data_IF_207044241287
#
_entry.id   IF_207044241287
#
_cell.length_a   1.000
_cell.length_b   1.000
_cell.length_c   1.000
_cell.angle_alpha   90.00
_cell.angle_beta   90.00
_cell.angle_gamma   90.00
#
_symmetry.space_group_name_H-M   'P 1'
#
loop_
_entity.id
_entity.type
_entity.pdbx_description
1 polymer ?
#
# COMPACT_ATOMS: atom_id res chain seq x y z
N UNK A 1 -5.66 20.66 -67.75
CA UNK A 1 -6.42 21.35 -66.22
C UNK A 1 -6.07 21.64 -64.94
N UNK A 2 -5.73 22.69 -64.60
CA UNK A 2 -5.01 22.83 -63.76
C UNK A 2 -5.81 23.23 -61.96
N UNK A 3 -7.31 23.47 -62.89
CA UNK A 3 -8.04 23.29 -61.91
C UNK A 3 -8.76 22.05 -61.07
N UNK A 4 -8.02 20.96 -61.51
CA UNK A 4 -8.45 20.01 -60.70
C UNK A 4 -7.14 19.03 -60.24
N UNK A 5 -6.17 20.00 -60.46
CA UNK A 5 -4.88 19.27 -59.73
C UNK A 5 -4.94 20.54 -58.20
N UNK A 6 -5.50 21.84 -58.36
CA UNK A 6 -5.95 22.81 -57.08
C UNK A 6 -6.44 22.32 -56.27
N UNK A 7 -7.87 21.85 -56.63
CA UNK A 7 -8.97 20.85 -55.89
C UNK A 7 -8.07 19.64 -55.31
N UNK A 8 -7.42 18.68 -55.86
CA UNK A 8 -6.89 17.63 -55.11
C UNK A 8 -6.01 18.08 -53.81
N UNK A 9 -4.86 19.05 -54.03
CA UNK A 9 -4.56 20.09 -53.00
C UNK A 9 -4.46 20.53 -52.34
N UNK A 10 -5.68 21.03 -52.36
CA UNK A 10 -6.92 21.40 -51.29
C UNK A 10 -6.96 20.49 -50.19
N UNK A 11 -7.94 19.49 -50.87
CA UNK A 11 -8.37 18.50 -50.07
C UNK A 11 -7.08 17.45 -49.48
N UNK A 12 -6.31 17.04 -49.95
CA UNK A 12 -4.87 16.93 -49.36
C UNK A 12 -4.44 17.60 -48.00
N UNK A 13 -4.43 18.87 -48.32
CA UNK A 13 -4.07 19.67 -46.98
C UNK A 13 -5.14 20.23 -46.02
N UNK A 14 -6.41 19.96 -46.26
CA UNK A 14 -7.17 20.03 -45.64
C UNK A 14 -7.69 18.51 -44.84
N UNK A 15 -7.56 17.50 -45.32
CA UNK A 15 -7.38 16.44 -44.36
C UNK A 15 -5.77 15.92 -43.89
N UNK A 16 -4.90 16.65 -43.93
CA UNK A 16 -3.58 17.32 -43.34
C UNK A 16 -3.61 17.77 -42.44
N UNK A 17 -4.49 19.16 -42.30
CA UNK A 17 -5.05 20.02 -40.86
C UNK A 17 -6.43 19.01 -39.87
N UNK A 18 -6.69 18.11 -40.82
CA UNK A 18 -7.93 17.46 -40.19
C UNK A 18 -7.23 15.86 -39.14
N UNK A 19 -5.77 15.52 -39.76
CA UNK A 19 -5.21 14.49 -39.21
C UNK A 19 -4.32 15.25 -37.91
N UNK A 20 -3.58 16.54 -38.08
CA UNK A 20 -3.17 17.38 -37.49
C UNK A 20 -3.49 17.69 -35.92
N UNK A 21 -5.23 18.59 -36.56
CA UNK A 21 -6.30 18.74 -35.55
C UNK A 21 -6.63 17.55 -34.66
N UNK A 22 -6.57 16.02 -34.92
CA UNK A 22 -7.32 14.93 -34.04
C UNK A 22 -6.51 15.77 -32.51
N UNK A 23 -7.19 15.63 -31.83
CA UNK A 23 -6.44 15.48 -30.03
C UNK A 23 -6.00 14.58 -30.29
N UNK A 24 -4.86 14.70 -30.14
CA UNK A 24 -3.61 13.70 -30.02
C UNK A 24 -3.62 13.70 -28.42
N UNK A 25 -4.42 12.47 -27.81
CA UNK A 25 -4.05 12.12 -26.58
C UNK A 25 -4.85 12.89 -25.26
N UNK A 26 -6.02 12.25 -24.92
CA UNK A 26 -6.06 12.45 -23.74
C UNK A 26 -4.91 12.05 -23.45
N UNK A 27 -4.29 13.32 -22.26
CA UNK A 27 -3.28 12.96 -21.52
C UNK A 27 -2.79 11.28 -20.89
N UNK A 28 -2.16 10.62 -22.19
CA UNK A 28 -1.43 9.11 -21.83
C UNK A 28 -0.74 8.91 -20.00
N UNK A 29 -0.49 10.21 -19.56
CA UNK A 29 -0.05 10.44 -18.21
C UNK A 29 -0.96 10.10 -17.24
N UNK A 30 -2.30 10.75 -17.51
CA UNK A 30 -3.68 10.43 -16.19
C UNK A 30 -3.46 8.63 -16.59
N UNK A 31 -3.86 8.05 -18.07
CA UNK A 31 -4.11 6.48 -17.91
C UNK A 31 -3.06 5.62 -17.42
N UNK A 32 -1.79 6.07 -17.30
CA UNK A 32 -0.73 5.50 -17.06
C UNK A 32 -0.46 5.35 -15.66
N UNK A 33 -0.80 6.29 -14.99
CA UNK A 33 -1.38 6.36 -13.28
C UNK A 33 -2.21 5.95 -13.02
N UNK A 34 -3.80 5.29 -14.09
CA UNK A 34 -4.54 4.65 -13.13
C UNK A 34 -4.46 3.03 -13.47
N UNK A 35 -3.21 2.55 -14.44
CA UNK A 35 -3.22 1.41 -14.66
C UNK A 35 -1.66 0.84 -13.83
N UNK A 36 -0.77 1.80 -13.30
CA UNK A 36 -0.06 1.78 -12.70
C UNK A 36 -0.70 1.79 -11.14
N UNK A 37 -1.76 2.13 -10.46
CA UNK A 37 -2.49 2.05 -9.07
C UNK A 37 -3.77 0.61 -9.46
N UNK A 38 -3.62 0.58 -10.87
CA UNK A 38 -4.65 -0.99 -10.87
C UNK A 38 -3.63 -2.05 -10.87
N UNK A 39 -2.51 -2.39 -11.39
CA UNK A 39 -1.91 -3.18 -11.41
C UNK A 39 -1.06 -3.23 -9.74
N UNK A 40 -0.82 -2.07 -9.29
CA UNK A 40 -0.28 -2.11 -7.55
C UNK A 40 -1.62 -2.19 -6.31
N UNK A 41 -2.98 -2.44 -7.07
CA UNK A 41 -3.68 -2.45 -6.23
C UNK A 41 -3.66 -4.38 -6.36
N UNK A 42 -3.59 -4.87 -7.49
CA UNK A 42 -3.80 -6.19 -7.58
C UNK A 42 -2.71 -6.95 -7.23
N UNK A 43 -1.28 -6.56 -7.33
CA UNK A 43 0.00 -7.45 -6.64
C UNK A 43 -0.41 -7.25 -5.42
N UNK A 44 -1.16 -6.68 -4.51
CA UNK A 44 -1.27 -6.94 -3.23
C UNK A 44 -1.54 -8.13 -2.63
N UNK A 45 -0.93 -9.09 -2.52
CA UNK A 45 -0.90 -10.82 -2.02
C UNK A 45 -0.83 -10.83 -0.60
N UNK A 46 -1.93 -11.79 -0.08
CA UNK A 46 -1.86 -11.99 1.30
C UNK A 46 -1.05 -13.25 2.00
N UNK A 47 0.17 -12.78 3.15
CA UNK A 47 0.98 -13.71 3.49
C UNK A 47 -0.37 -14.53 3.79
N UNK A 48 -1.03 -14.53 5.25
CA UNK A 48 -1.75 -15.65 6.08
C UNK A 48 -3.14 -14.51 6.48
N UNK A 49 -4.32 -15.07 7.17
CA UNK A 49 -5.36 -14.45 7.38
C UNK A 49 -6.00 -15.49 8.97
N UNK A 50 -5.03 -15.78 9.71
CA UNK A 50 -5.44 -16.99 10.48
C UNK A 50 -7.16 -16.29 11.31
N UNK A 51 -7.64 -15.15 11.68
CA UNK A 51 -8.58 -14.21 12.15
C UNK A 51 -9.90 -14.36 11.17
N UNK A 52 -9.57 -14.30 10.08
CA UNK A 52 -10.39 -13.92 8.38
C UNK A 52 -10.77 -12.75 8.71
N UNK A 53 -9.96 -11.60 9.20
CA UNK A 53 -10.55 -10.36 9.68
C UNK A 53 -10.25 -9.66 8.45
N UNK A 54 -9.75 -9.95 7.07
CA UNK A 54 -9.51 -9.58 5.75
C UNK A 54 -10.60 -9.88 4.91
N UNK A 55 -11.08 -8.38 4.10
CA UNK A 55 -10.52 -6.71 4.08
C UNK A 55 -11.16 -6.16 5.41
N UNK A 56 -10.10 -5.33 5.89
CA UNK A 56 -10.69 -4.43 7.30
C UNK A 56 -11.92 -3.33 6.89
N UNK A 57 -12.39 -3.43 6.20
CA UNK A 57 -13.44 -2.26 5.36
C UNK A 57 -14.76 -3.65 5.82
N UNK A 58 -15.63 -3.24 6.71
CA UNK A 58 -16.97 -3.59 6.05
C UNK A 58 -17.56 -4.95 7.21
N UNK A 59 -16.61 -5.03 8.27
CA UNK A 59 -17.48 -5.64 9.10
C UNK A 59 -17.05 -5.15 11.00
N UNK A 60 -16.79 -4.38 11.11
CA UNK A 60 -16.31 -4.03 12.49
C UNK A 60 -16.81 -2.06 12.96
N UNK A 61 -17.72 -1.91 13.44
CA UNK A 61 -17.72 -0.46 14.19
C UNK A 61 -17.12 -0.19 14.93
N UNK A 62 -15.59 0.89 14.53
CA UNK A 62 -14.64 1.11 15.89
C UNK A 62 -13.42 1.85 15.11
N UNK A 63 -13.10 2.60 15.28
CA UNK A 63 -11.76 3.30 15.10
C UNK A 63 -10.84 2.00 14.72
N UNK A 64 -9.59 2.36 13.83
CA UNK A 64 -8.56 1.77 13.15
C UNK A 64 -7.14 2.61 13.35
N UNK A 65 -6.76 2.03 14.64
CA UNK A 65 -5.52 2.46 14.91
C UNK A 65 -4.42 2.40 13.75
N UNK A 66 -3.64 3.18 12.76
CA UNK A 66 -2.96 2.87 12.22
C UNK A 66 -1.16 2.99 12.76
N UNK A 67 -0.58 2.14 13.07
CA UNK A 67 0.81 1.93 13.79
C UNK A 67 1.87 2.02 11.94
N UNK A 68 2.30 2.75 12.37
CA UNK A 68 3.89 2.98 11.16
C UNK A 68 5.06 2.58 11.94
N UNK A 69 5.64 1.24 11.72
CA UNK A 69 7.08 0.98 12.16
C UNK A 69 7.98 1.16 10.57
N UNK A 70 8.99 2.18 10.79
CA UNK A 70 9.88 2.08 9.98
C UNK A 70 11.28 2.02 10.38
N UNK A 71 12.19 1.26 10.16
CA UNK A 71 13.56 0.54 10.66
C UNK A 71 14.50 2.03 9.99
N UNK A 72 14.02 2.39 8.88
CA UNK A 72 14.92 3.34 8.10
C UNK A 72 15.18 4.82 8.09
N UNK A 73 13.68 5.22 8.65
CA UNK A 73 13.22 6.84 9.46
C UNK A 73 13.55 7.06 7.56
N UNK A 74 13.01 6.74 6.77
CA UNK A 74 12.74 7.16 5.07
C UNK A 74 11.41 8.24 5.13
N UNK A 75 11.87 9.55 4.86
CA UNK A 75 10.99 10.88 4.68
C UNK A 75 9.70 10.52 4.06
N UNK A 76 8.68 10.73 4.37
CA UNK A 76 7.26 10.17 3.53
C UNK A 76 6.32 9.18 3.32
N UNK A 77 7.09 7.88 4.01
CA UNK A 77 6.36 6.74 3.99
C UNK A 77 5.38 6.61 4.95
N UNK A 78 5.24 7.69 5.75
CA UNK A 78 4.07 7.71 6.23
C UNK A 78 3.11 9.03 5.68
N UNK A 79 2.98 9.66 4.67
CA UNK A 79 2.49 10.24 3.96
C UNK A 79 0.95 9.52 3.20
N UNK A 80 1.54 8.28 2.76
CA UNK A 80 -0.29 7.98 2.68
C UNK A 80 -1.02 7.25 3.65
N UNK A 81 -0.42 7.02 4.98
CA UNK A 81 -1.34 7.09 6.16
C UNK A 81 -1.96 8.47 7.01
N UNK A 82 -0.86 9.03 6.70
CA UNK A 82 -1.54 10.92 6.99
C UNK A 82 -2.69 11.59 6.47
N UNK A 83 -2.75 10.83 5.23
CA UNK A 83 -3.77 11.37 3.66
C UNK A 83 -4.80 10.97 4.32
N UNK A 84 -5.02 9.83 4.31
CA UNK A 84 -6.14 9.16 5.04
C UNK A 84 -6.80 9.18 6.27
N UNK A 85 -5.75 9.45 7.70
CA UNK A 85 -6.61 10.18 8.57
C UNK A 85 -6.81 11.49 8.27
N UNK A 86 -6.06 12.19 7.85
CA UNK A 86 -7.04 13.36 7.60
C UNK A 86 -8.25 13.80 6.72
N UNK A 87 -8.67 12.38 5.82
CA UNK A 87 -9.56 12.21 5.38
C UNK A 87 -11.02 11.85 6.14
N UNK A 88 -10.38 11.91 7.40
CA UNK A 88 -11.76 11.31 8.36
C UNK A 88 -12.41 9.73 8.75
N UNK A 89 -11.43 8.66 8.01
CA UNK A 89 -11.62 7.27 8.16
C UNK A 89 -11.74 6.52 9.58
N UNK A 90 -11.80 7.37 10.49
CA UNK A 90 -11.50 7.02 11.52
C UNK A 90 -10.05 6.64 12.23
N UNK A 91 -9.35 6.55 11.07
CA UNK A 91 -8.01 6.24 10.75
C UNK A 91 -7.26 7.11 12.39
N UNK A 92 -6.94 6.90 13.24
CA UNK A 92 -5.24 7.64 14.22
C UNK A 92 -4.27 6.84 14.10
N UNK A 93 -2.94 7.69 13.80
CA UNK A 93 -1.57 7.23 13.20
C UNK A 93 -0.56 7.70 14.50
N UNK A 94 -0.25 6.49 14.25
CA UNK A 94 1.12 6.33 15.39
C UNK A 94 2.21 5.91 14.63
N UNK A 95 3.53 6.50 14.91
CA UNK A 95 5.01 6.37 14.22
C UNK A 95 6.10 5.60 15.86
N UNK A 96 6.17 4.23 15.70
CA UNK A 96 7.35 4.24 16.52
C UNK A 96 8.62 3.87 15.57
N UNK A 97 9.96 4.69 16.15
CA UNK A 97 11.17 4.54 15.00
C UNK A 97 11.69 3.92 16.43
N UNK A 98 11.29 4.08 17.09
CA UNK A 98 12.03 3.23 18.44
C UNK A 98 11.04 2.61 19.57
N UNK A 99 11.85 2.07 20.61
CA UNK A 99 11.14 1.97 21.90
C UNK A 99 10.25 2.21 22.78
N UNK A 100 10.36 3.87 22.54
CA UNK A 100 10.01 4.74 23.58
C UNK A 100 8.63 5.34 23.39
N UNK A 101 8.11 4.63 22.29
CA UNK A 101 6.39 5.11 22.20
C UNK A 101 5.70 4.01 22.04
N UNK A 102 6.42 2.47 22.27
CA UNK A 102 5.98 1.34 22.50
C UNK A 102 4.20 1.22 23.70
N UNK A 103 4.58 1.72 24.88
CA UNK A 103 3.67 1.95 25.90
C UNK A 103 1.94 3.00 25.37
N UNK A 104 2.28 3.42 24.31
CA UNK A 104 0.81 4.38 24.19
C UNK A 104 0.56 4.23 23.04
N UNK A 105 1.11 2.90 21.99
CA UNK A 105 0.68 2.43 20.83
C UNK A 105 0.50 1.01 21.72
N UNK A 106 0.94 0.76 22.42
CA UNK A 106 -0.13 -0.41 22.97
C UNK A 106 -1.22 -0.07 23.37
N UNK A 107 -1.74 0.77 24.42
CA UNK A 107 -2.47 1.52 25.24
C UNK A 107 -3.64 2.05 23.80
N UNK A 108 -3.17 2.87 23.24
CA UNK A 108 -3.87 3.24 21.69
C UNK A 108 -4.48 1.70 21.25
N UNK A 109 -4.16 0.71 21.17
CA UNK A 109 -4.22 -0.55 20.29
C UNK A 109 -5.76 -1.08 21.15
N UNK A 110 -5.41 -1.31 22.36
CA UNK A 110 -6.37 -1.99 23.46
C UNK A 110 -7.43 -1.20 23.32
N UNK A 111 -7.70 0.36 23.15
CA UNK A 111 -8.98 0.69 23.03
C UNK A 111 -9.76 0.99 21.17
N UNK A 112 -8.76 0.40 20.16
CA UNK A 112 -8.94 0.79 19.16
C UNK A 112 -9.79 -0.60 18.43
N UNK A 113 -11.04 -0.29 17.60
CA UNK A 113 -11.09 -1.78 17.11
C UNK A 113 -10.85 -2.47 16.19
N UNK A 114 -10.04 -1.93 15.89
CA UNK A 114 -9.15 -2.69 14.70
C UNK A 114 -7.55 -1.87 14.69
N UNK A 115 -6.57 -2.86 14.49
CA UNK A 115 -5.21 -2.25 14.48
C UNK A 115 -4.61 -2.34 13.27
N UNK A 116 -4.27 -1.68 11.94
CA UNK A 116 -3.28 -1.70 10.89
C UNK A 116 -2.01 -1.29 11.04
N UNK A 117 -0.95 -2.27 10.81
CA UNK A 117 0.34 -1.89 11.18
C UNK A 117 1.46 -1.96 9.38
N UNK A 118 1.51 -0.70 8.93
CA UNK A 118 2.44 -0.53 7.94
C UNK A 118 4.12 -0.76 8.48
N UNK A 119 4.78 -1.87 8.33
CA UNK A 119 5.80 -2.10 7.74
C UNK A 119 6.73 -1.69 6.77
N UNK A 120 8.08 -1.03 7.57
CA UNK A 120 8.90 -0.51 6.39
C UNK A 120 10.47 -1.24 6.66
N UNK A 121 11.18 -1.42 5.91
CA UNK A 121 12.05 -2.40 6.39
C UNK A 121 12.77 -2.48 4.95
N UNK A 122 14.01 -1.47 4.53
CA UNK A 122 14.73 -2.15 3.60
C UNK A 122 16.07 -2.78 3.44
N UNK A 123 15.97 -3.81 2.57
CA UNK A 123 17.37 -5.10 2.79
C UNK A 123 18.51 -3.97 2.43
N UNK A 124 19.36 -4.06 3.47
CA UNK A 124 20.18 -3.07 2.86
C UNK A 124 21.61 -3.80 3.73
N UNK A 125 22.71 -4.03 2.60
CA UNK A 125 23.88 -4.77 2.80
C UNK A 125 24.62 -4.94 3.81
N UNK A 126 24.86 -3.31 4.73
CA UNK A 126 25.58 -2.90 5.59
C UNK A 126 24.61 -2.77 6.92
N UNK A 127 23.11 -3.40 6.76
CA UNK A 127 22.50 -3.52 8.20
C UNK A 127 22.83 -5.06 8.88
N UNK A 128 23.76 -6.04 8.56
CA UNK A 128 23.96 -7.51 9.02
C UNK A 128 22.72 -7.59 9.52
N UNK A 129 21.49 -7.81 9.16
CA UNK A 129 20.10 -8.35 9.46
C UNK A 129 18.94 -8.06 8.19
N UNK A 130 17.89 -8.99 8.10
CA UNK A 130 17.16 -8.87 7.05
C UNK A 130 15.74 -8.10 8.21
N UNK A 131 14.74 -6.92 7.43
CA UNK A 131 13.89 -6.84 8.64
C UNK A 131 14.26 -5.74 9.38
N UNK A 132 13.54 -5.76 10.47
CA UNK A 132 12.79 -4.48 11.48
C UNK A 132 13.98 -4.60 12.67
N UNK A 133 14.37 -3.46 12.94
CA UNK A 133 15.27 -3.55 14.17
C UNK A 133 14.94 -4.32 15.70
N UNK A 134 15.64 -5.07 16.88
CA UNK A 134 14.87 -5.83 17.54
C UNK A 134 13.81 -4.53 18.34
N UNK A 135 13.85 -3.62 18.60
CA UNK A 135 12.87 -2.75 19.36
C UNK A 135 11.39 -2.65 18.49
N UNK A 136 11.10 -2.88 17.52
CA UNK A 136 10.24 -2.93 16.67
C UNK A 136 9.62 -3.92 16.23
N UNK A 137 10.75 -5.15 16.37
CA UNK A 137 10.36 -6.48 16.25
C UNK A 137 9.75 -6.96 17.56
N UNK A 138 10.03 -6.37 18.68
CA UNK A 138 9.41 -6.47 20.12
C UNK A 138 8.08 -6.11 20.21
N UNK A 139 7.82 -4.74 19.60
CA UNK A 139 6.91 -4.38 19.49
C UNK A 139 6.10 -5.06 18.85
N UNK A 140 6.26 -4.83 17.50
CA UNK A 140 5.21 -6.07 16.45
C UNK A 140 4.68 -7.38 17.38
N UNK A 141 5.63 -8.00 17.94
CA UNK A 141 5.06 -9.19 18.49
C UNK A 141 4.19 -9.17 19.63
N UNK A 142 4.45 -7.80 20.41
CA UNK A 142 3.48 -7.62 21.20
C UNK A 142 2.28 -7.25 21.00
N UNK A 143 2.13 -6.96 20.08
CA UNK A 143 1.11 -6.13 19.31
C UNK A 143 0.50 -7.47 18.41
N UNK A 144 1.04 -8.74 17.93
CA UNK A 144 0.34 -9.47 17.58
C UNK A 144 0.37 -10.30 18.67
N UNK A 145 0.95 -10.97 19.57
CA UNK A 145 0.37 -11.64 20.94
C UNK A 145 -0.92 -10.90 21.68
N UNK A 146 -1.04 -9.58 21.61
CA UNK A 146 -2.32 -9.06 22.16
C UNK A 146 -3.17 -8.53 21.78
N UNK A 147 -3.12 -8.73 20.26
CA UNK A 147 -3.84 -7.72 19.46
C UNK A 147 -4.39 -8.27 18.20
N UNK A 148 -3.81 -9.60 18.40
CA UNK A 148 -3.17 -10.42 16.63
C UNK A 148 -4.45 -10.63 15.70
N UNK A 149 -5.81 -11.11 16.88
CA UNK A 149 -7.24 -11.63 16.58
C UNK A 149 -8.19 -9.97 15.62
N UNK A 150 -7.33 -9.06 15.93
CA UNK A 150 -7.99 -7.64 15.22
C UNK A 150 -6.92 -6.91 14.74
N UNK A 151 -5.70 -7.47 14.20
CA UNK A 151 -4.18 -7.08 13.51
C UNK A 151 -4.04 -7.44 12.63
N UNK A 152 -3.75 -6.43 11.35
CA UNK A 152 -3.50 -6.18 10.37
C UNK A 152 -2.08 -5.92 10.12
N UNK A 153 -1.32 -6.75 9.17
CA UNK A 153 0.19 -6.30 9.27
C UNK A 153 0.22 -6.29 7.72
N UNK A 154 0.95 -4.73 7.19
CA UNK A 154 1.27 -4.68 5.77
C UNK A 154 2.86 -4.35 5.57
N UNK A 155 3.61 -5.09 4.85
CA UNK A 155 4.82 -5.08 4.39
C UNK A 155 4.65 -4.38 2.76
N UNK A 156 5.33 -3.39 3.00
CA UNK A 156 5.87 -2.67 1.83
C UNK A 156 7.34 -3.40 1.63
N UNK A 157 7.87 -3.59 0.53
CA UNK A 157 9.18 -4.19 0.24
C UNK A 157 9.37 -5.59 0.40
N UNK A 158 9.04 -6.55 1.33
CA UNK A 158 9.64 -7.80 2.01
C UNK A 158 8.31 -8.52 2.61
N UNK A 159 7.86 -10.06 1.77
CA UNK A 159 6.96 -10.32 2.83
C UNK A 159 7.64 -10.95 4.36
N UNK A 160 8.97 -11.23 4.14
CA UNK A 160 9.47 -11.12 5.57
C UNK A 160 9.38 -10.34 6.51
N UNK A 161 8.56 -9.51 6.41
CA UNK A 161 8.93 -8.64 8.02
C UNK A 161 7.84 -8.48 8.44
N UNK A 162 6.87 -9.66 7.69
CA UNK A 162 5.44 -10.22 8.31
C UNK A 162 6.29 -11.22 9.77
N UNK A 163 7.40 -11.88 9.65
CA UNK A 163 8.05 -12.96 10.82
C UNK A 163 7.59 -12.72 11.84
N UNK A 164 7.78 -11.71 12.42
CA UNK A 164 7.54 -11.11 14.03
C UNK A 164 5.71 -10.43 14.46
N UNK A 165 4.94 -10.56 13.84
CA UNK A 165 3.51 -10.48 13.42
C UNK A 165 2.93 -11.79 13.51
N UNK A 166 3.77 -12.67 14.05
CA UNK A 166 2.54 -14.27 13.91
C UNK A 166 1.40 -14.18 15.25
N UNK A 167 0.51 -14.55 14.43
CA UNK A 167 -0.93 -14.54 14.63
C UNK A 167 -1.72 -13.05 14.59
N UNK A 168 -1.45 -12.28 13.52
CA UNK A 168 -1.54 -11.21 12.74
C UNK A 168 -2.15 -11.68 11.40
N UNK A 169 -3.03 -11.20 10.78
CA UNK A 169 -3.27 -11.33 9.34
C UNK A 169 -2.39 -10.40 8.64
N UNK A 170 -1.68 -10.84 7.61
CA UNK A 170 -0.72 -10.23 7.15
C UNK A 170 -0.90 -10.21 5.31
N UNK A 171 -0.27 -8.94 4.52
CA UNK A 171 -0.36 -8.96 3.11
C UNK A 171 0.66 -8.22 2.85
N UNK A 172 1.43 -8.31 1.58
CA UNK A 172 2.22 -7.62 1.33
C UNK A 172 2.06 -6.75 -0.38
N UNK A 173 2.57 -5.59 -0.52
CA UNK A 173 2.53 -5.14 -1.42
C UNK A 173 3.41 -4.55 -1.97
N UNK A 174 4.71 -5.48 -1.97
CA UNK A 174 5.82 -5.48 -2.52
C UNK A 174 6.99 -4.13 -2.47
N UNK A 175 6.39 -3.40 -2.82
CA UNK A 175 7.50 -1.87 -2.76
C UNK A 175 7.03 -0.67 -1.58
N UNK A 176 7.40 -0.05 -1.35
CA UNK A 176 6.80 1.34 -0.79
C UNK A 176 7.20 2.69 -1.45
N UNK A 177 6.66 2.72 -2.69
CA UNK A 177 6.32 3.49 -3.12
C UNK A 177 4.78 4.16 -3.39
N UNK A 178 4.79 5.65 -2.87
CA UNK A 178 3.62 6.27 -2.72
C UNK A 178 2.44 5.88 -3.29
N UNK A 179 2.21 5.59 -4.51
CA UNK A 179 1.11 5.13 -4.84
C UNK A 179 1.26 3.53 -4.69
N UNK A 180 1.88 2.70 -4.60
CA UNK A 180 1.66 1.35 -4.12
C UNK A 180 1.44 1.36 -2.70
N UNK A 181 1.36 2.19 -1.62
CA UNK A 181 0.94 2.27 -0.54
C UNK A 181 -0.70 2.96 -0.54
N UNK A 182 -1.06 3.75 -1.39
CA UNK A 182 -2.31 4.30 -1.52
C UNK A 182 -2.98 3.26 -2.00
N UNK A 183 -2.70 2.28 -2.95
CA UNK A 183 -3.28 0.98 -3.28
C UNK A 183 -3.54 -0.03 -2.67
N UNK A 184 -2.65 -0.15 -1.93
CA UNK A 184 -2.72 -1.35 -0.76
C UNK A 184 -3.92 -0.43 0.76
N UNK A 185 -3.95 0.61 0.87
CA UNK A 185 -4.19 1.00 2.20
C UNK A 185 -5.74 1.20 1.69
N UNK A 186 -6.28 1.62 0.17
CA UNK A 186 -7.51 1.85 -0.22
C UNK A 186 -7.91 0.32 -0.71
N UNK A 187 -7.34 -0.38 -0.88
CA UNK A 187 -7.91 -1.72 -1.16
C UNK A 187 -8.50 -2.12 0.01
N UNK A 188 -7.78 -2.66 1.42
CA UNK A 188 -7.93 -2.74 2.56
C UNK A 188 -8.63 -2.44 3.43
N UNK A 189 -8.98 -0.53 3.70
CA UNK A 189 -9.87 0.16 3.63
C UNK A 189 -11.30 -0.03 3.50
N UNK A 190 -10.82 -0.10 1.71
CA UNK A 190 -12.97 -0.60 1.61
C UNK A 190 -13.60 -1.19 1.56
N UNK A 191 -13.15 -2.45 2.05
CA UNK A 191 -13.80 -3.68 2.06
C UNK A 191 -13.42 -4.86 0.99
N UNK A 192 -12.54 -4.45 0.05
CA UNK A 192 -12.41 -5.39 -1.01
C UNK A 192 -11.10 -6.40 -0.49
N UNK A 193 -10.87 -7.57 -0.73
CA UNK A 193 -9.86 -8.42 -0.72
C UNK A 193 -8.85 -8.46 -1.56
N UNK A 194 -7.46 -8.87 -1.11
CA UNK A 194 -6.45 -8.72 -2.21
C UNK A 194 -6.80 -9.78 -3.02
N UNK A 195 -5.84 -9.98 -3.78
CA UNK A 195 -5.91 -10.44 -5.13
C UNK A 195 -4.94 -11.51 -5.62
N UNK A 196 -3.47 -11.17 -4.95
CA UNK A 196 -2.42 -11.25 -5.42
C UNK A 196 -2.01 -12.34 -5.17
N UNK A 197 -0.76 -12.60 -5.52
CA UNK A 197 -0.36 -14.22 -5.74
C UNK A 197 1.24 -14.23 -4.78
N UNK A 198 1.96 -15.00 -4.35
CA UNK A 198 3.18 -15.30 -4.45
C UNK A 198 4.01 -15.30 -5.88
N UNK A 199 5.08 -14.60 -6.10
CA UNK A 199 5.30 -15.13 -7.45
C UNK A 199 6.13 -16.08 -7.52
N UNK A 200 6.58 -16.83 -6.26
CA UNK A 200 7.33 -18.11 -5.98
C UNK A 200 6.55 -18.95 -4.88
N UNK A 201 6.90 -20.15 -4.97
CA UNK A 201 6.32 -21.27 -3.76
C UNK A 201 7.30 -21.39 -2.85
N UNK A 202 7.26 -22.23 -2.29
CA UNK A 202 6.01 -22.19 -1.16
C UNK A 202 5.89 -21.44 0.10
N UNK A 203 5.23 -21.07 1.38
CA UNK A 203 5.38 -20.52 2.16
C UNK A 203 6.79 -19.29 2.91
N UNK A 204 6.24 -18.17 2.80
CA UNK A 204 7.59 -17.32 3.05
C UNK A 204 7.64 -17.31 3.99
N UNK A 205 6.71 -17.97 4.60
CA UNK A 205 6.62 -17.78 6.60
C UNK A 205 6.83 -19.36 7.29
N UNK A 206 7.09 -20.32 6.54
CA UNK A 206 6.98 -21.45 6.76
C UNK A 206 8.87 -21.94 7.33
#
# INVERSE_FOLDING_TARGET
>A
EPAAVEGALRRRREALEWLEARPTARSTEGMDEYRCYAMARASVTTLRDPHRILPLGGRSPGPVLCVVLDDDDREGRERPAREREEFGAGLHRRTAKDAARSEEILSAAALAGRVLVLLYGDIRAWKGRPGLGPELEGLLRTLAERHGGKSLAVCFGSPSLAGPAEGMAAVCAWDDAPLIQRAALDLLLSGRSPTGHLPYGPDPLA
#
